data_IF_369284258766
#
_entry.id   IF_369284258766
#
_cell.length_a   1.000
_cell.length_b   1.000
_cell.length_c   1.000
_cell.angle_alpha   90.00
_cell.angle_beta   90.00
_cell.angle_gamma   90.00
#
_symmetry.space_group_name_H-M   'P 1'
#
loop_
_entity.id
_entity.type
_entity.pdbx_description
1 polymer ?
#
# COMPACT_ATOMS: atom_id res chain seq x y z
N UNK A 1 -9.34 -4.97 -12.05
CA UNK A 1 -9.92 -5.63 -10.59
C UNK A 1 -10.66 -4.73 -10.68
N UNK A 2 -12.03 -5.29 -10.21
CA UNK A 2 -12.80 -4.78 -9.26
C UNK A 2 -12.91 -3.36 -8.14
N UNK A 3 -12.12 -4.13 -6.95
CA UNK A 3 -11.38 -3.41 -6.06
C UNK A 3 -10.73 -1.78 -6.30
N UNK A 4 -9.79 -2.15 -7.42
CA UNK A 4 -9.14 -1.27 -7.68
C UNK A 4 -10.34 0.24 -8.55
N UNK A 5 -10.75 -0.42 -9.18
CA UNK A 5 -12.23 0.90 -9.85
C UNK A 5 -12.67 1.65 -8.21
N UNK A 6 -13.18 0.60 -7.72
CA UNK A 6 -13.89 1.26 -6.31
C UNK A 6 -12.55 1.71 -5.31
N UNK A 7 -11.75 1.63 -5.15
CA UNK A 7 -10.45 2.25 -4.57
C UNK A 7 -10.56 3.71 -5.15
N UNK A 8 -10.25 3.57 -6.64
CA UNK A 8 -10.16 4.97 -7.15
C UNK A 8 -11.72 6.10 -7.24
N UNK A 9 -12.92 5.28 -7.31
CA UNK A 9 -13.73 5.89 -6.88
C UNK A 9 -14.07 7.07 -5.66
N UNK A 10 -13.85 5.99 -4.41
CA UNK A 10 -13.78 6.13 -3.08
C UNK A 10 -12.67 7.43 -2.86
N UNK A 11 -11.30 7.47 -3.46
CA UNK A 11 -10.00 7.81 -3.01
C UNK A 11 -9.68 7.37 -1.45
N UNK A 12 -9.88 6.64 -1.03
CA UNK A 12 -9.60 5.54 0.29
C UNK A 12 -8.16 5.60 1.20
N UNK A 13 -7.14 5.49 -0.12
CA UNK A 13 -5.93 5.37 0.32
C UNK A 13 -5.47 6.83 0.60
N UNK A 14 -6.04 7.72 -0.45
CA UNK A 14 -5.79 9.38 -0.37
C UNK A 14 -6.21 9.98 0.73
N UNK A 15 -7.52 9.69 1.23
CA UNK A 15 -8.33 10.05 2.51
C UNK A 15 -7.36 9.63 3.56
N UNK A 16 -7.27 8.30 3.95
CA UNK A 16 -6.37 7.79 4.79
C UNK A 16 -5.15 8.59 5.07
N UNK A 17 -4.65 8.34 4.33
CA UNK A 17 -2.72 9.28 3.92
C UNK A 17 -3.19 10.64 4.34
N UNK A 18 -3.85 11.75 3.98
CA UNK A 18 -4.35 12.88 4.58
C UNK A 18 -4.29 13.27 5.96
N UNK A 19 -5.17 12.04 6.69
CA UNK A 19 -5.15 12.50 8.02
C UNK A 19 -4.04 11.37 8.94
N UNK A 20 -3.28 10.73 7.98
CA UNK A 20 -1.51 9.78 8.69
C UNK A 20 -0.63 10.75 9.13
N UNK A 21 -0.21 11.16 9.99
CA UNK A 21 1.14 12.02 10.49
C UNK A 21 2.47 11.03 9.46
N UNK A 22 3.10 11.22 8.56
CA UNK A 22 3.83 10.83 8.11
C UNK A 22 5.48 11.53 8.61
N UNK A 23 5.80 11.20 9.79
CA UNK A 23 6.72 11.42 10.59
C UNK A 23 8.53 10.61 9.53
N UNK A 24 8.19 10.23 8.35
CA UNK A 24 9.59 9.49 7.61
C UNK A 24 10.24 10.13 7.30
N UNK A 25 11.55 10.66 7.23
CA UNK A 25 11.92 11.39 6.36
C UNK A 25 11.90 11.21 4.96
N UNK A 26 11.26 12.49 4.41
CA UNK A 26 10.73 12.43 2.90
C UNK A 26 11.49 12.27 1.54
N UNK A 27 12.94 12.78 2.14
CA UNK A 27 14.32 12.08 1.35
C UNK A 27 14.48 10.45 0.87
N UNK A 28 13.82 10.06 2.17
CA UNK A 28 14.33 8.52 2.01
C UNK A 28 13.39 7.79 1.67
N UNK A 29 11.56 8.58 1.54
CA UNK A 29 10.85 7.64 0.90
C UNK A 29 10.71 7.22 -0.45
N UNK A 30 10.33 5.63 -0.54
CA UNK A 30 10.36 4.75 -1.85
C UNK A 30 9.08 4.59 -2.08
N UNK A 31 8.13 4.34 -0.92
CA UNK A 31 6.59 4.31 -0.93
C UNK A 31 5.73 4.87 -0.27
N UNK A 32 5.06 6.09 -1.03
CA UNK A 32 3.89 7.17 -0.17
C UNK A 32 3.33 5.98 0.75
N UNK A 33 2.55 6.63 1.91
CA UNK A 33 1.80 6.49 2.16
C UNK A 33 0.13 5.94 1.81
N UNK A 34 0.02 6.88 0.37
CA UNK A 34 -0.66 6.21 -0.58
C UNK A 34 -1.03 5.29 -1.20
N UNK A 35 0.34 4.64 -1.77
CA UNK A 35 0.90 3.32 -2.27
C UNK A 35 0.82 2.30 -1.37
N UNK A 36 1.12 2.89 -0.13
CA UNK A 36 0.97 1.81 1.25
C UNK A 36 -0.13 1.31 1.54
N UNK A 37 -1.22 2.06 1.82
CA UNK A 37 -2.34 1.77 2.12
C UNK A 37 -3.47 1.39 1.30
N UNK A 38 -2.90 1.33 -0.33
CA UNK A 38 -3.86 1.05 -1.10
C UNK A 38 -3.61 -0.74 -1.57
N UNK A 39 -1.72 -0.70 -1.17
CA UNK A 39 -1.46 -2.13 -1.44
C UNK A 39 -2.31 -2.96 -0.22
N UNK A 40 -2.06 -2.57 0.85
CA UNK A 40 -2.77 -3.02 2.02
C UNK A 40 -4.14 -3.47 2.51
N UNK A 41 -4.80 -2.57 1.77
CA UNK A 41 -6.29 -2.60 1.31
C UNK A 41 -6.82 -3.53 0.64
N UNK A 42 -5.93 -3.65 -0.88
CA UNK A 42 -5.91 -4.80 -1.64
C UNK A 42 -5.62 -6.17 -1.32
N UNK A 43 -4.36 -6.48 -0.62
CA UNK A 43 -4.13 -7.03 0.09
C UNK A 43 -5.20 -8.23 1.32
N UNK A 44 -5.80 -7.58 2.00
CA UNK A 44 -6.94 -8.27 3.01
C UNK A 44 -7.83 -8.30 1.98
N UNK A 45 -8.57 -7.14 1.05
CA UNK A 45 -9.61 -7.56 0.33
C UNK A 45 -9.33 -8.81 -0.57
N UNK A 46 -8.58 -9.34 -0.81
CA UNK A 46 -8.31 -10.22 -1.70
C UNK A 46 -7.51 -11.70 -0.62
N UNK A 47 -7.83 -11.36 0.83
CA UNK A 47 -7.34 -12.72 1.87
C UNK A 47 -6.38 -13.03 1.87
N UNK A 48 -5.24 -11.73 2.06
CA UNK A 48 -4.37 -11.99 2.17
C UNK A 48 -3.47 -10.69 3.70
N UNK A 49 -4.83 -11.37 4.69
CA UNK A 49 -4.99 -10.49 5.79
C UNK A 49 -3.56 -10.48 6.57
N UNK A 50 -2.61 -11.60 6.51
CA UNK A 50 -2.04 -11.81 7.89
C UNK A 50 0.16 -11.12 6.89
N UNK A 51 -0.71 -10.55 5.80
CA UNK A 51 0.81 -10.08 5.33
C UNK A 51 1.64 -10.76 4.88
N UNK A 52 1.86 -12.09 4.97
CA UNK A 52 3.27 -12.92 4.73
C UNK A 52 3.37 -13.08 2.94
N UNK A 53 2.44 -12.55 2.18
CA UNK A 53 2.13 -12.97 0.68
C UNK A 53 2.76 -12.17 0.24
N UNK A 54 3.01 -10.77 0.78
CA UNK A 54 3.37 -9.34 -0.07
C UNK A 54 4.58 -9.21 -0.39
N UNK A 55 5.47 -10.00 0.17
CA UNK A 55 6.83 -10.27 -0.39
C UNK A 55 7.11 -10.94 -2.08
N UNK A 56 5.26 -11.63 -1.98
CA UNK A 56 5.51 -12.22 -3.29
C UNK A 56 4.46 -10.97 -4.12
N UNK A 57 3.22 -10.98 -3.76
CA UNK A 57 2.55 -9.75 -4.43
C UNK A 57 3.03 -8.75 -5.03
N UNK A 58 4.05 -7.98 -4.57
CA UNK A 58 4.64 -6.91 -4.37
C UNK A 58 5.22 -6.86 -6.26
N UNK A 59 5.56 -8.11 -7.17
CA UNK A 59 5.91 -8.17 -7.94
C UNK A 59 5.24 -8.61 -8.92
N UNK A 60 3.97 -8.95 -8.77
CA UNK A 60 2.76 -9.58 -9.16
C UNK A 60 2.06 -8.83 -9.95
N UNK A 61 1.85 -8.50 -11.32
CA UNK A 61 1.89 -7.75 -12.11
C UNK A 61 0.27 -7.50 -12.49
N UNK A 62 -0.43 -8.52 -12.46
CA UNK A 62 -1.43 -7.91 -11.48
C UNK A 62 -1.92 -7.02 -10.90
N UNK A 63 -1.40 -7.00 -9.80
CA UNK A 63 -1.19 -6.62 -8.20
C UNK A 63 -0.84 -5.30 -8.34
N UNK A 64 0.51 -5.47 -9.26
CA UNK A 64 1.31 -3.60 -9.68
C UNK A 64 -0.02 -2.75 -10.35
N UNK A 65 -0.49 -3.30 -11.24
CA UNK A 65 -1.85 -3.06 -12.32
C UNK A 65 -2.74 -1.98 -11.48
N UNK A 66 -3.44 -3.14 -10.31
CA UNK A 66 -3.66 -2.83 -9.90
C UNK A 66 -3.84 -1.71 -8.61
N UNK A 67 -2.93 -1.78 -8.29
CA UNK A 67 -1.80 -0.66 -7.38
C UNK A 67 -1.50 0.96 -8.23
N UNK A 68 -2.02 1.02 -9.63
CA UNK A 68 -2.23 2.00 -10.49
C UNK A 68 -0.22 2.37 -11.15
N UNK A 69 0.40 0.97 -10.73
CA UNK A 69 2.05 0.67 -11.39
C UNK A 69 1.78 -0.69 -12.20
N UNK A 70 3.01 0.19 -13.17
CA UNK A 70 3.24 -0.55 -14.56
C UNK A 70 3.68 -2.11 -14.04
N UNK A 71 3.15 -3.01 -14.98
CA UNK A 71 3.09 -4.67 -14.33
C UNK A 71 4.92 -5.01 -14.71
N UNK A 72 5.45 -4.56 -15.61
CA UNK A 72 6.76 -5.33 -16.04
C UNK A 72 8.05 -4.39 -15.20
N UNK A 73 7.61 -3.01 -15.83
CA UNK A 73 8.91 -2.13 -15.76
C UNK A 73 8.72 -1.04 -14.64
N UNK A 74 7.34 -1.01 -13.92
CA UNK A 74 7.28 -0.20 -12.88
C UNK A 74 8.05 -0.86 -11.47
N UNK A 75 8.44 -0.07 -10.70
CA UNK A 75 9.00 -0.19 -9.40
C UNK A 75 7.99 -1.04 -8.88
N UNK A 76 8.47 -2.55 -7.79
CA UNK A 76 7.64 -2.89 -7.16
C UNK A 76 7.05 -2.72 -5.92
N UNK A 77 5.96 -3.14 -5.26
CA UNK A 77 5.29 -2.55 -4.25
C UNK A 77 6.27 -2.75 -3.14
N UNK A 78 5.51 -1.93 -2.00
CA UNK A 78 5.91 -2.12 -0.72
C UNK A 78 6.26 -3.84 -0.23
N UNK A 79 7.27 -3.98 0.73
CA UNK A 79 7.21 -5.37 1.16
C UNK A 79 6.63 -5.24 2.51
N UNK A 80 6.40 -6.65 2.61
CA UNK A 80 5.82 -7.40 3.85
C UNK A 80 6.51 -6.57 5.27
N UNK A 81 7.47 -6.44 5.55
CA UNK A 81 8.04 -5.63 6.59
C UNK A 81 8.23 -4.41 6.39
N UNK A 82 7.51 -3.43 5.06
CA UNK A 82 7.47 -2.37 4.89
C UNK A 82 6.11 -2.01 5.90
N UNK A 83 4.81 -2.74 5.42
CA UNK A 83 3.55 -2.77 5.65
C UNK A 83 3.54 -3.05 7.25
N UNK A 84 4.25 -4.17 7.65
CA UNK A 84 4.01 -4.44 9.31
C UNK A 84 4.76 -3.04 10.03
N UNK A 85 5.21 -2.80 9.57
CA UNK A 85 6.14 -1.26 10.38
C UNK A 85 4.88 -0.37 9.79
N UNK A 86 4.30 -0.01 8.98
CA UNK A 86 3.09 0.63 8.72
C UNK A 86 1.90 0.59 9.73
N UNK A 87 1.96 -0.42 10.21
CA UNK A 87 0.88 -0.61 10.73
C UNK A 87 1.09 -1.02 12.33
N UNK A 88 2.40 -1.17 12.32
CA UNK A 88 2.97 -1.19 14.34
C UNK A 88 3.39 0.44 14.69
N UNK A 89 3.49 1.32 13.18
CA UNK A 89 3.33 2.55 13.80
C UNK A 89 2.29 3.41 14.43
N UNK A 90 2.62 3.25 15.86
CA UNK A 90 2.12 3.62 16.73
C UNK A 90 1.40 5.39 16.40
N UNK A 91 0.60 5.65 16.29
CA UNK A 91 0.32 6.86 16.08
C UNK A 91 0.24 7.37 17.47
N UNK A 92 1.40 7.64 17.95
CA UNK A 92 1.58 8.06 19.02
C UNK A 92 1.73 9.41 18.91
N UNK A 93 0.14 9.84 20.21
CA UNK A 93 -0.26 11.17 20.38
C UNK A 93 -0.62 12.49 19.85
N UNK A 94 -1.73 12.74 19.52
CA UNK A 94 -2.14 14.09 20.12
C UNK A 94 -2.25 14.07 21.72
#
# INVERSE_FOLDING_TARGET
>A
MLLAMAERRLGLADNLARVFPDRRDPTRVVHSLVDMFRARMFAICCGYEDADDLDHLRSDPAFKLACGRLPDTGRDLCSQPTLSRLELLRACAT
#
